data_IF_847266606159
#
_entry.id   IF_847266606159
#
_cell.length_a   1.000
_cell.length_b   1.000
_cell.length_c   1.000
_cell.angle_alpha   90.00
_cell.angle_beta   90.00
_cell.angle_gamma   90.00
#
_symmetry.space_group_name_H-M   'P 1'
#
loop_
_entity.id
_entity.type
_entity.pdbx_description
1 polymer ?
#
# COMPACT_ATOMS: atom_id res chain seq x y z
N UNK A 1 34.79 -5.39 50.89
CA UNK A 1 33.79 -4.59 52.09
C UNK A 1 32.51 -4.85 50.94
N UNK A 2 31.20 -5.23 51.50
CA UNK A 2 29.94 -5.17 51.28
C UNK A 2 29.30 -3.77 50.52
N UNK A 3 29.73 -2.99 50.91
CA UNK A 3 29.10 -1.69 50.38
C UNK A 3 29.03 -1.27 48.92
N UNK A 4 27.88 -1.88 48.66
CA UNK A 4 27.68 -1.32 47.26
C UNK A 4 26.65 -2.28 46.41
N UNK A 5 25.85 -2.95 46.88
CA UNK A 5 24.53 -3.81 46.53
C UNK A 5 23.72 -2.29 45.84
N UNK A 6 23.27 -2.51 44.47
CA UNK A 6 22.40 -1.68 43.53
C UNK A 6 23.09 0.24 44.04
N UNK A 7 24.14 0.16 44.43
CA UNK A 7 24.97 1.57 44.46
C UNK A 7 25.44 1.95 42.75
N UNK A 8 24.97 3.31 42.69
CA UNK A 8 25.44 3.79 41.57
C UNK A 8 27.24 4.34 41.73
N UNK A 9 28.09 3.87 41.25
CA UNK A 9 29.10 4.81 40.61
C UNK A 9 29.64 5.56 40.10
N UNK A 10 30.37 6.77 40.12
CA UNK A 10 30.66 7.45 39.54
C UNK A 10 32.13 7.89 39.42
N UNK A 11 32.71 7.03 38.31
CA UNK A 11 34.14 6.38 38.16
C UNK A 11 35.03 7.41 37.28
N UNK A 12 36.46 8.17 37.76
CA UNK A 12 36.73 8.51 37.15
C UNK A 12 38.16 8.05 36.73
N UNK A 13 38.57 8.65 35.67
CA UNK A 13 40.76 8.07 35.06
C UNK A 13 40.35 6.66 34.67
N UNK A 14 38.86 6.27 33.96
CA UNK A 14 38.92 4.76 33.58
C UNK A 14 39.90 4.43 32.01
N UNK A 15 40.33 5.80 31.26
CA UNK A 15 40.87 5.79 29.99
C UNK A 15 40.22 5.55 29.02
N UNK A 16 38.88 6.26 29.23
CA UNK A 16 38.25 6.62 27.94
C UNK A 16 37.98 8.08 27.52
N UNK A 17 38.86 7.99 26.28
CA UNK A 17 39.28 9.34 25.74
C UNK A 17 38.33 10.25 25.79
N UNK A 18 37.14 10.07 25.67
CA UNK A 18 35.61 10.67 25.28
C UNK A 18 35.02 11.67 26.41
N UNK A 19 35.06 10.80 27.40
CA UNK A 19 34.75 11.63 28.70
C UNK A 19 35.16 11.20 30.12
N UNK A 20 35.44 12.22 31.15
CA UNK A 20 36.40 11.90 32.67
C UNK A 20 35.58 10.96 33.22
N UNK A 21 34.59 10.71 32.96
CA UNK A 21 34.04 9.94 34.41
C UNK A 21 32.96 8.40 33.38
N UNK A 22 32.49 7.50 34.02
CA UNK A 22 31.62 6.72 33.39
C UNK A 22 30.76 6.20 35.00
N UNK A 23 29.70 5.28 34.94
CA UNK A 23 28.94 5.12 35.84
C UNK A 23 29.19 3.55 35.63
N UNK A 24 29.12 2.76 36.75
CA UNK A 24 29.00 1.43 37.28
C UNK A 24 27.90 1.28 38.49
N UNK A 25 27.54 0.43 38.42
CA UNK A 25 26.73 -0.28 39.36
C UNK A 25 27.45 -1.45 39.97
N UNK A 26 27.72 -1.68 41.95
CA UNK A 26 27.64 -2.84 42.14
C UNK A 26 26.81 -3.84 41.85
N UNK A 27 27.26 -4.73 42.21
CA UNK A 27 26.20 -6.17 42.34
C UNK A 27 25.06 -6.29 42.55
N UNK A 28 23.80 -6.43 41.89
CA UNK A 28 22.42 -6.16 42.03
C UNK A 28 22.02 -7.28 43.24
N UNK A 29 23.14 -8.18 43.59
CA UNK A 29 22.49 -9.61 44.80
C UNK A 29 23.35 -9.78 45.38
N UNK A 30 23.57 -10.54 46.49
CA UNK A 30 24.58 -10.66 47.41
C UNK A 30 25.22 -12.15 46.82
N UNK A 31 26.40 -12.39 46.72
CA UNK A 31 26.91 -13.45 45.86
C UNK A 31 27.28 -13.32 44.16
N UNK A 32 27.22 -12.30 43.70
CA UNK A 32 27.86 -11.84 42.86
C UNK A 32 28.30 -10.95 42.34
N UNK A 33 29.61 -10.95 41.61
CA UNK A 33 30.85 -10.04 41.15
C UNK A 33 31.01 -9.25 40.75
N UNK A 34 30.01 -9.36 39.30
CA UNK A 34 29.98 -8.06 38.54
C UNK A 34 29.00 -7.26 38.50
N UNK A 35 29.40 -6.11 38.33
CA UNK A 35 27.97 -4.80 38.46
C UNK A 35 27.94 -4.42 36.34
N UNK A 36 27.40 -3.62 36.50
CA UNK A 36 26.89 -3.00 35.24
C UNK A 36 27.76 -1.61 34.83
N UNK A 37 28.49 -2.04 33.51
CA UNK A 37 29.21 -0.80 33.21
C UNK A 37 28.05 0.01 32.36
N UNK A 38 27.89 1.23 32.35
CA UNK A 38 26.92 2.18 31.65
C UNK A 38 27.84 2.87 30.49
N UNK A 39 27.76 2.31 29.37
CA UNK A 39 28.06 2.61 28.11
C UNK A 39 28.12 4.39 27.72
N UNK A 40 26.98 4.47 27.79
CA UNK A 40 26.03 5.89 27.14
C UNK A 40 26.71 6.95 27.73
N UNK A 41 26.52 8.24 27.14
CA UNK A 41 27.23 9.57 27.51
C UNK A 41 26.75 10.08 28.49
N UNK A 42 26.62 10.31 29.22
CA UNK A 42 26.70 11.12 30.87
C UNK A 42 25.53 12.62 30.20
N UNK A 43 24.29 12.29 31.43
CA UNK A 43 23.45 13.32 30.63
C UNK A 43 23.99 14.99 30.58
N UNK A 44 24.55 14.80 31.68
CA UNK A 44 25.23 16.73 32.14
C UNK A 44 26.63 17.09 30.85
N UNK A 45 26.72 15.96 29.89
CA UNK A 45 27.15 16.32 28.75
C UNK A 45 26.65 16.55 27.50
N UNK A 46 25.42 15.80 27.90
CA UNK A 46 24.59 15.95 26.82
C UNK A 46 24.02 17.46 25.66
N UNK A 47 24.65 18.38 26.78
CA UNK A 47 24.44 19.63 25.90
C UNK A 47 22.64 20.03 25.19
N UNK A 48 21.87 19.16 26.42
CA UNK A 48 20.57 19.32 25.54
C UNK A 48 20.04 18.63 24.26
N UNK A 49 20.59 18.17 23.61
CA UNK A 49 20.63 17.11 22.87
C UNK A 49 20.86 15.16 22.80
N UNK A 50 19.42 14.99 22.54
CA UNK A 50 18.55 13.45 22.70
C UNK A 50 19.84 12.99 22.12
N UNK A 51 21.07 12.50 22.29
CA UNK A 51 21.76 11.20 21.71
C UNK A 51 21.33 10.01 22.25
N UNK A 52 21.07 9.27 20.65
CA UNK A 52 20.17 8.26 20.78
C UNK A 52 21.33 7.06 20.34
N UNK A 53 21.23 5.97 21.58
CA UNK A 53 22.43 5.15 21.08
C UNK A 53 22.01 3.92 20.12
N UNK A 54 22.65 3.90 18.81
CA UNK A 54 21.63 3.03 17.87
C UNK A 54 22.57 1.51 18.12
N UNK A 55 21.40 0.94 18.75
CA UNK A 55 21.93 -0.50 18.83
C UNK A 55 21.16 -1.33 17.47
N UNK A 56 22.36 -2.28 17.10
CA UNK A 56 21.90 -3.32 15.94
C UNK A 56 20.79 -3.77 16.44
N UNK A 57 19.97 -4.32 15.18
CA UNK A 57 18.70 -5.31 15.28
C UNK A 57 19.12 -6.22 15.79
N UNK A 58 18.47 -7.20 16.48
CA UNK A 58 18.50 -8.41 17.46
C UNK A 58 18.42 -9.43 15.88
N UNK A 59 18.96 -10.37 16.25
CA UNK A 59 18.79 -11.56 15.21
C UNK A 59 17.72 -12.33 15.47
N UNK A 60 17.85 -12.16 17.16
CA UNK A 60 16.22 -13.17 17.65
C UNK A 60 15.71 -12.24 18.55
N UNK A 61 14.34 -12.91 18.41
CA UNK A 61 13.52 -12.19 18.82
C UNK A 61 12.40 -13.56 19.71
N UNK A 62 12.40 -13.79 21.27
CA UNK A 62 11.47 -14.64 21.62
C UNK A 62 9.94 -13.93 21.75
N UNK A 63 9.09 -14.72 20.57
CA UNK A 63 7.66 -14.27 20.80
C UNK A 63 6.71 -15.33 21.39
N UNK A 64 7.41 -16.52 21.67
CA UNK A 64 6.70 -17.44 21.52
C UNK A 64 5.23 -17.16 23.23
N UNK A 65 5.50 -16.32 23.85
CA UNK A 65 4.05 -15.77 23.95
C UNK A 65 3.18 -14.95 23.47
N UNK A 66 3.51 -14.07 22.27
CA UNK A 66 2.99 -13.56 21.35
C UNK A 66 2.17 -14.10 20.56
N UNK A 67 2.54 -15.68 20.24
CA UNK A 67 2.05 -16.38 19.07
C UNK A 67 1.18 -17.44 19.89
N UNK A 68 0.96 -17.98 21.29
CA UNK A 68 -0.05 -18.44 22.20
C UNK A 68 -0.78 -17.78 22.01
N UNK A 69 -1.38 -16.41 22.16
CA UNK A 69 -2.55 -15.61 22.48
C UNK A 69 -2.79 -15.00 21.02
N UNK A 70 -2.44 -14.69 19.98
CA UNK A 70 -2.76 -14.11 18.61
C UNK A 70 -4.34 -14.62 18.25
N UNK A 71 -4.57 -15.62 18.86
CA UNK A 71 -5.91 -16.36 17.71
C UNK A 71 -6.93 -15.43 17.34
N UNK A 72 -7.15 -14.45 19.15
CA UNK A 72 -8.09 -13.84 18.91
C UNK A 72 -7.79 -11.85 19.05
N UNK A 73 -6.61 -11.75 18.91
CA UNK A 73 -6.36 -10.26 18.51
C UNK A 73 -7.08 -9.77 17.41
N UNK A 74 -7.71 -8.51 17.92
CA UNK A 74 -8.22 -7.97 16.78
C UNK A 74 -9.97 -8.38 16.82
N UNK A 75 -9.84 -9.30 17.84
CA UNK A 75 -11.06 -9.62 17.65
C UNK A 75 -12.03 -10.81 16.75
N UNK A 76 -10.82 -11.17 15.67
CA UNK A 76 -11.04 -11.67 14.64
C UNK A 76 -10.80 -13.44 15.25
N UNK A 77 -11.24 -13.91 15.34
CA UNK A 77 -11.10 -15.59 15.29
C UNK A 77 -10.46 -16.08 14.26
N UNK A 78 -9.20 -16.71 13.89
CA UNK A 78 -8.52 -16.69 12.52
C UNK A 78 -7.60 -18.01 13.44
N UNK A 79 -8.06 -19.29 13.33
CA UNK A 79 -7.15 -20.63 13.76
C UNK A 79 -6.30 -21.41 13.76
N UNK A 80 -6.04 -20.68 11.81
CA UNK A 80 -4.66 -21.25 11.65
C UNK A 80 -3.92 -20.29 11.00
N UNK A 81 -2.79 -20.16 10.96
CA UNK A 81 -1.93 -18.90 10.03
C UNK A 81 -1.78 -18.03 10.48
N UNK A 82 -2.36 -17.26 11.91
CA UNK A 82 -2.13 -16.04 12.07
C UNK A 82 -1.28 -15.43 12.57
N UNK A 83 -0.58 -14.91 12.49
CA UNK A 83 0.42 -13.43 13.12
C UNK A 83 0.49 -12.69 14.15
N UNK A 84 1.24 -12.59 15.32
CA UNK A 84 0.74 -11.65 16.49
C UNK A 84 1.03 -10.26 15.96
N UNK A 85 0.64 -9.42 16.12
CA UNK A 85 0.65 -7.58 15.63
C UNK A 85 1.95 -7.49 16.39
N UNK A 86 2.24 -8.09 17.36
CA UNK A 86 4.08 -7.90 17.75
C UNK A 86 4.83 -8.51 16.65
N UNK A 87 4.89 -9.20 16.05
CA UNK A 87 5.80 -9.64 15.03
C UNK A 87 5.55 -8.53 13.82
N UNK A 88 4.36 -7.85 13.48
CA UNK A 88 4.60 -7.13 12.10
C UNK A 88 4.96 -5.68 12.81
N UNK A 89 4.81 -5.43 14.20
CA UNK A 89 5.68 -4.00 14.93
C UNK A 89 6.62 -3.93 14.33
N UNK A 90 7.62 -5.17 15.37
CA UNK A 90 8.70 -5.12 15.12
C UNK A 90 9.37 -5.22 13.32
N UNK A 91 8.87 -6.03 12.25
CA UNK A 91 9.07 -5.80 11.40
C UNK A 91 8.70 -4.47 10.58
N UNK A 92 7.62 -3.58 11.18
CA UNK A 92 7.08 -2.49 10.08
C UNK A 92 8.58 -1.23 11.37
N UNK A 93 8.04 -1.71 11.81
CA UNK A 93 9.54 -0.43 12.87
C UNK A 93 10.83 -0.04 12.09
N UNK A 94 11.44 -1.44 11.86
CA UNK A 94 12.27 -1.71 11.10
C UNK A 94 12.82 -1.32 9.62
N UNK A 95 11.43 -1.78 9.03
CA UNK A 95 11.57 -1.43 7.99
C UNK A 95 10.42 -0.61 7.02
N UNK A 96 10.45 0.49 7.24
CA UNK A 96 9.42 1.48 7.44
C UNK A 96 9.32 2.55 7.89
N UNK A 97 8.50 4.08 7.48
CA UNK A 97 8.53 5.32 8.41
C UNK A 97 6.92 5.06 8.74
N UNK A 98 6.46 6.36 9.22
CA UNK A 98 5.36 6.32 8.93
C UNK A 98 4.84 7.37 8.24
N UNK A 99 3.73 7.27 7.34
CA UNK A 99 3.28 7.51 6.20
C UNK A 99 3.44 6.88 4.78
N UNK A 100 4.63 6.01 5.16
CA UNK A 100 5.46 4.87 4.31
C UNK A 100 3.90 3.79 3.92
N UNK A 101 3.89 3.38 2.94
CA UNK A 101 2.83 2.69 1.95
C UNK A 101 3.55 0.86 2.12
N UNK A 102 2.46 -0.32 3.05
CA UNK A 102 2.84 -1.18 3.47
C UNK A 102 1.56 -2.11 2.34
N UNK A 103 2.80 -2.80 1.42
CA UNK A 103 1.48 -4.00 0.56
C UNK A 103 1.43 -4.92 1.56
N UNK A 104 0.01 -5.73 1.67
CA UNK A 104 -0.10 -6.95 1.96
C UNK A 104 -0.79 -8.26 1.13
N UNK A 105 -0.07 -8.57 -0.15
CA UNK A 105 -0.94 -9.32 -1.11
C UNK A 105 -1.77 -10.47 -0.01
N UNK A 106 -1.57 -11.03 0.91
CA UNK A 106 -2.31 -12.45 1.13
C UNK A 106 -2.42 -12.17 2.50
N UNK A 107 -3.77 -11.09 2.62
CA UNK A 107 -3.92 -10.86 3.90
C UNK A 107 -4.02 -11.23 5.07
N UNK A 108 -4.57 -12.57 4.50
CA UNK A 108 -5.40 -13.50 5.66
C UNK A 108 -6.72 -12.79 6.66
N UNK A 109 -5.95 -13.01 7.35
CA UNK A 109 -6.55 -12.12 8.91
C UNK A 109 -6.46 -10.93 9.11
N UNK A 110 -5.57 -10.34 8.03
CA UNK A 110 -5.75 -8.40 8.19
C UNK A 110 -4.31 -8.32 8.86
N UNK A 111 -3.51 -8.93 9.60
CA UNK A 111 -2.96 -8.30 10.82
C UNK A 111 -1.54 -7.13 10.34
N UNK A 112 -1.09 -7.66 9.32
CA UNK A 112 -0.61 -6.64 8.78
C UNK A 112 -1.25 -5.10 8.80
N UNK A 113 -2.48 -5.19 7.70
CA UNK A 113 -2.84 -3.63 7.31
C UNK A 113 -3.39 -3.41 9.05
N UNK A 114 -3.71 -3.97 10.01
CA UNK A 114 -4.27 -3.29 11.46
C UNK A 114 -3.20 -3.09 12.20
N UNK A 115 -1.87 -3.26 12.03
CA UNK A 115 -0.95 -3.11 12.75
C UNK A 115 -0.27 -1.30 12.05
N UNK A 116 -0.46 -1.64 10.32
CA UNK A 116 0.31 -0.69 9.85
C UNK A 116 -0.78 0.70 10.21
N UNK A 117 -2.02 0.49 9.98
CA UNK A 117 -2.86 1.48 10.34
C UNK A 117 -2.30 1.89 11.65
N UNK A 118 -2.62 1.33 12.84
CA UNK A 118 -2.32 1.47 14.21
C UNK A 118 -0.74 2.57 14.50
N UNK A 119 0.13 2.38 13.34
CA UNK A 119 1.62 2.90 13.56
C UNK A 119 1.43 3.77 12.32
N UNK A 120 0.25 4.47 12.00
CA UNK A 120 -0.11 5.82 10.81
C UNK A 120 1.20 5.30 9.68
N UNK A 121 1.16 4.42 9.32
CA UNK A 121 1.64 4.03 7.95
C UNK A 121 0.20 3.99 7.16
N UNK A 122 0.43 4.30 5.93
CA UNK A 122 -0.63 3.69 4.67
C UNK A 122 -0.29 2.18 4.17
N UNK A 123 -2.03 1.69 3.93
CA UNK A 123 -1.54 0.41 3.70
C UNK A 123 -2.63 0.18 2.37
N UNK A 124 -2.24 -1.30 1.72
CA UNK A 124 -2.97 -1.88 0.77
C UNK A 124 -3.00 -3.38 1.53
N UNK A 125 -4.50 -4.22 1.37
CA UNK A 125 -4.00 -5.26 1.53
C UNK A 125 -5.00 -6.00 0.51
N UNK A 126 -4.64 -7.27 -0.08
CA UNK A 126 -5.65 -7.86 -0.67
C UNK A 126 -5.82 -9.37 -0.46
N UNK A 127 -6.65 -9.49 -0.46
CA UNK A 127 -7.36 -11.22 -0.44
C UNK A 127 -8.04 -11.43 -0.97
N UNK A 128 -8.05 -12.87 -1.05
CA UNK A 128 -9.21 -13.76 -2.27
C UNK A 128 -10.34 -14.28 -1.29
N UNK A 129 -10.16 -14.75 -0.36
CA UNK A 129 -10.68 -15.54 0.78
C UNK A 129 -11.74 -14.42 1.13
N UNK A 130 -13.20 -15.52 1.21
CA UNK A 130 -14.51 -14.90 2.09
C UNK A 130 -14.03 -14.49 3.30
N UNK A 131 -12.97 -14.66 4.02
CA UNK A 131 -12.85 -14.17 5.32
C UNK A 131 -12.40 -12.72 5.33
N UNK A 132 -12.24 -11.97 4.16
CA UNK A 132 -11.82 -10.62 3.81
C UNK A 132 -12.98 -9.88 4.41
N UNK A 133 -14.12 -10.48 3.66
CA UNK A 133 -15.41 -9.68 4.59
C UNK A 133 -15.82 -10.61 5.92
N UNK A 134 -15.67 -11.45 6.38
CA UNK A 134 -15.78 -12.15 7.74
C UNK A 134 -15.12 -11.77 8.99
N UNK A 135 -13.66 -11.26 8.46
CA UNK A 135 -12.27 -10.79 9.53
C UNK A 135 -11.60 -9.76 9.20
N UNK A 136 -11.63 -9.10 8.37
CA UNK A 136 -10.81 -8.72 7.77
C UNK A 136 -11.19 -7.16 7.98
N UNK A 137 -12.66 -6.71 6.97
CA UNK A 137 -13.30 -5.78 7.85
C UNK A 137 -13.63 -5.48 8.62
N UNK A 138 -14.66 -6.59 9.67
CA UNK A 138 -14.74 -5.90 11.39
C UNK A 138 -13.49 -5.98 11.78
N UNK A 139 -12.53 -6.63 11.95
CA UNK A 139 -11.40 -5.53 12.66
C UNK A 139 -10.96 -4.24 12.11
N UNK A 140 -10.51 -4.46 11.03
CA UNK A 140 -9.88 -2.70 10.51
C UNK A 140 -11.22 -1.99 11.06
N UNK A 141 -12.41 -2.08 11.27
CA UNK A 141 -13.79 -1.42 11.89
C UNK A 141 -13.11 -0.87 13.04
N UNK A 142 -13.38 -1.86 13.82
CA UNK A 142 -12.73 -1.91 15.61
C UNK A 142 -11.43 -1.16 15.04
N UNK A 143 -10.35 -1.15 14.84
CA UNK A 143 -9.06 -0.64 14.95
C UNK A 143 -9.60 1.05 14.65
N UNK A 144 -10.31 1.43 13.43
CA UNK A 144 -10.82 2.62 13.10
C UNK A 144 -11.42 3.29 14.63
N UNK A 145 -12.84 2.79 14.81
CA UNK A 145 -13.31 2.80 16.01
C UNK A 145 -12.48 2.88 17.24
N UNK A 146 -11.49 2.34 17.40
CA UNK A 146 -10.61 2.73 18.58
C UNK A 146 -11.51 1.26 19.64
N UNK A 147 -12.02 0.57 19.33
CA UNK A 147 -12.30 -0.39 20.21
C UNK A 147 -11.55 -1.75 20.11
N UNK A 148 -10.68 -1.60 19.28
CA UNK A 148 -9.13 -2.81 19.19
C UNK A 148 -8.53 -2.56 20.45
N UNK A 149 -8.55 -3.18 21.44
CA UNK A 149 -7.47 -2.82 22.47
C UNK A 149 -6.97 -3.73 22.91
N UNK A 150 -6.19 -4.78 21.58
CA UNK A 150 -5.67 -6.04 22.18
C UNK A 150 -4.89 -5.51 21.15
N UNK A 151 -3.46 -6.83 21.28
CA UNK A 151 -2.27 -6.55 20.66
C UNK A 151 -1.37 -4.94 20.59
N UNK A 152 -0.92 -4.53 19.20
CA UNK A 152 -0.01 -3.58 19.89
C UNK A 152 -0.29 -1.81 20.74
N UNK A 153 -2.20 -1.82 20.33
CA UNK A 153 -2.54 -0.76 20.75
C UNK A 153 -2.56 0.12 21.95
N UNK A 154 -1.86 -1.00 23.48
CA UNK A 154 -1.40 0.04 24.10
C UNK A 154 0.07 0.57 23.85
N UNK A 155 1.14 -0.68 23.15
CA UNK A 155 2.31 0.01 22.84
C UNK A 155 2.46 1.16 22.38
N UNK A 156 1.50 1.10 21.11
CA UNK A 156 1.51 2.83 20.31
C UNK A 156 0.42 3.75 20.95
N UNK A 157 -0.34 3.67 22.08
CA UNK A 157 -1.39 4.08 22.30
C UNK A 157 -2.30 4.61 21.83
N UNK A 158 -3.12 3.96 21.04
CA UNK A 158 -3.94 3.87 19.38
C UNK A 158 -5.25 4.03 20.44
N UNK A 159 -5.94 5.33 19.92
CA UNK A 159 -7.07 5.68 20.19
C UNK A 159 -8.09 5.80 19.04
N UNK A 160 -8.17 5.24 18.13
CA UNK A 160 -8.98 4.79 16.76
C UNK A 160 -8.86 6.56 15.99
N UNK A 161 -9.32 6.15 14.79
CA UNK A 161 -8.84 7.43 13.11
C UNK A 161 -8.80 6.92 12.45
N UNK A 162 -8.78 7.68 11.57
CA UNK A 162 -8.56 7.04 9.92
C UNK A 162 -10.14 6.45 9.13
N UNK A 163 -9.88 5.63 8.47
CA UNK A 163 -10.78 5.33 7.37
C UNK A 163 -9.63 4.09 6.23
N UNK A 164 -10.72 3.76 5.70
CA UNK A 164 -10.71 2.73 4.49
C UNK A 164 -11.22 2.37 3.55
N UNK A 165 -10.91 2.77 2.74
CA UNK A 165 -11.55 2.24 0.98
C UNK A 165 -11.39 0.51 0.53
N UNK A 166 -12.63 0.14 0.60
CA UNK A 166 -13.03 -1.31 0.38
C UNK A 166 -12.99 -1.60 -1.36
N UNK A 167 -12.56 -2.33 -1.79
CA UNK A 167 -12.70 -2.51 -3.26
C UNK A 167 -13.17 -4.21 -3.19
N UNK A 168 -14.11 -4.14 -4.51
CA UNK A 168 -14.37 -5.81 -4.86
C UNK A 168 -13.65 -5.94 -6.38
N UNK A 169 -13.01 -6.38 -7.04
CA UNK A 169 -12.46 -6.55 -8.55
C UNK A 169 -13.62 -7.48 -9.12
N UNK A 170 -13.88 -6.14 -10.26
CA UNK A 170 -14.99 -6.16 -10.96
C UNK A 170 -15.01 -7.46 -11.55
N UNK A 171 -15.58 -8.25 -12.67
CA UNK A 171 -15.67 -9.50 -13.80
C UNK A 171 -15.09 -9.03 -14.90
N UNK A 172 -14.00 -9.40 -15.54
CA UNK A 172 -13.49 -9.19 -16.62
C UNK A 172 -14.22 -8.66 -17.31
N UNK A 173 -13.68 -7.12 -18.33
CA UNK A 173 -14.72 -6.60 -19.71
C UNK A 173 -14.50 -7.23 -20.53
N UNK A 174 -13.40 -8.11 -20.94
CA UNK A 174 -13.79 -8.76 -21.66
C UNK A 174 -13.34 -10.42 -21.96
N UNK A 175 -13.88 -11.15 -22.48
CA UNK A 175 -13.74 -12.62 -22.58
C UNK A 175 -13.53 -13.26 -23.87
N UNK A 176 -13.06 -14.08 -24.22
CA UNK A 176 -12.80 -15.08 -24.98
C UNK A 176 -13.58 -15.68 -25.81
N UNK A 177 -14.40 -14.94 -27.13
CA UNK A 177 -15.34 -16.20 -27.68
C UNK A 177 -14.40 -17.29 -28.32
N UNK A 178 -15.80 -18.39 -28.56
CA UNK A 178 -15.64 -19.76 -29.03
C UNK A 178 -14.31 -19.89 -30.11
N UNK A 179 -13.97 -18.88 -30.57
CA UNK A 179 -13.02 -18.59 -31.83
C UNK A 179 -11.48 -18.08 -30.94
N UNK A 180 -11.24 -17.93 -29.75
CA UNK A 180 -10.38 -17.01 -29.15
C UNK A 180 -10.08 -15.71 -29.42
N UNK A 181 -11.06 -14.88 -30.07
CA UNK A 181 -11.16 -13.76 -30.19
C UNK A 181 -11.86 -12.60 -28.58
N UNK A 182 -10.94 -11.77 -28.12
CA UNK A 182 -11.50 -10.78 -27.25
C UNK A 182 -12.98 -10.35 -27.50
N UNK A 183 -13.73 -10.69 -26.89
CA UNK A 183 -15.16 -9.64 -27.28
C UNK A 183 -15.51 -9.29 -25.33
N UNK A 184 -16.39 -8.28 -25.86
CA UNK A 184 -16.80 -7.44 -24.43
C UNK A 184 -17.51 -8.51 -23.67
N UNK A 185 -17.96 -8.35 -22.64
CA UNK A 185 -18.33 -9.62 -21.61
C UNK A 185 -19.80 -8.79 -21.47
N UNK A 186 -20.85 -8.90 -22.39
CA UNK A 186 -22.31 -8.27 -22.16
C UNK A 186 -23.20 -9.10 -21.22
N UNK A 187 -22.77 -10.27 -20.83
CA UNK A 187 -23.47 -10.77 -19.18
C UNK A 187 -23.31 -10.03 -17.84
N UNK A 188 -21.84 -9.24 -17.76
CA UNK A 188 -21.34 -8.61 -16.63
C UNK A 188 -21.88 -7.28 -16.93
N UNK A 189 -21.62 -6.33 -18.17
CA UNK A 189 -21.51 -5.34 -18.40
C UNK A 189 -22.68 -4.71 -19.53
N UNK A 190 -23.57 -4.12 -18.78
CA UNK A 190 -24.66 -3.45 -19.59
C UNK A 190 -23.89 -1.70 -19.89
N UNK A 191 -24.64 -1.23 -20.55
CA UNK A 191 -24.03 -0.12 -21.31
C UNK A 191 -23.03 1.04 -20.51
N UNK A 192 -23.66 1.42 -19.34
CA UNK A 192 -23.36 2.31 -18.22
C UNK A 192 -21.88 1.71 -17.50
N UNK A 193 -22.18 0.80 -17.13
CA UNK A 193 -21.03 -0.05 -16.64
C UNK A 193 -19.87 -0.21 -17.53
N UNK A 194 -19.74 -0.38 -18.57
CA UNK A 194 -19.14 -0.30 -19.97
C UNK A 194 -18.41 1.05 -20.24
N UNK A 195 -19.11 2.15 -20.25
CA UNK A 195 -18.76 3.38 -20.15
C UNK A 195 -17.64 3.73 -19.00
N UNK A 196 -18.68 3.05 -17.61
CA UNK A 196 -17.72 3.57 -16.45
C UNK A 196 -16.05 2.87 -16.91
N UNK A 197 -16.19 1.52 -16.85
CA UNK A 197 -15.00 1.10 -17.04
C UNK A 197 -14.22 1.32 -18.10
N UNK A 198 -14.53 2.01 -19.53
CA UNK A 198 -13.34 2.47 -20.23
C UNK A 198 -13.02 3.88 -20.27
N UNK A 199 -14.38 4.65 -19.81
CA UNK A 199 -13.73 5.85 -19.22
C UNK A 199 -12.22 5.76 -18.38
N UNK A 200 -12.92 5.24 -16.92
CA UNK A 200 -11.30 4.73 -16.00
C UNK A 200 -10.29 4.05 -16.70
N UNK A 201 -10.25 3.63 -17.64
CA UNK A 201 -9.36 3.08 -18.52
C UNK A 201 -8.35 3.72 -19.24
N UNK A 202 -8.76 4.93 -19.76
CA UNK A 202 -8.50 5.80 -20.19
C UNK A 202 -8.44 7.00 -19.94
N UNK A 203 -8.23 7.27 -18.51
CA UNK A 203 -8.10 8.11 -17.43
C UNK A 203 -8.50 9.31 -17.23
N UNK A 204 -9.84 8.90 -17.88
CA UNK A 204 -11.14 9.98 -17.68
C UNK A 204 -12.19 9.14 -16.59
N UNK A 205 -12.59 10.68 -15.37
CA UNK A 205 -13.71 10.75 -14.31
C UNK A 205 -14.95 9.88 -15.33
N UNK A 206 -15.75 8.84 -15.24
CA UNK A 206 -16.72 8.93 -15.22
C UNK A 206 -18.19 9.75 -14.92
N UNK A 207 -18.50 10.90 -15.98
CA UNK A 207 -19.14 11.51 -15.07
C UNK A 207 -20.70 12.29 -16.37
N UNK A 208 -21.30 11.43 -16.61
CA UNK A 208 -22.38 11.86 -17.66
C UNK A 208 -22.99 12.86 -17.47
N UNK A 209 -23.07 13.46 -18.79
CA UNK A 209 -24.13 15.40 -18.40
C UNK A 209 -24.90 14.71 -19.30
N UNK A 210 -26.00 14.76 -18.50
CA UNK A 210 -27.98 15.21 -18.77
C UNK A 210 -28.30 15.55 -19.94
N UNK A 211 -27.68 16.44 -20.61
CA UNK A 211 -27.87 16.75 -21.62
C UNK A 211 -27.37 16.74 -23.26
N UNK A 212 -25.68 15.98 -22.74
CA UNK A 212 -25.45 15.94 -24.24
C UNK A 212 -24.61 14.18 -24.14
N UNK A 213 -25.51 13.44 -24.15
CA UNK A 213 -25.12 12.27 -24.54
C UNK A 213 -24.01 11.77 -24.72
N UNK A 214 -22.92 12.00 -25.40
CA UNK A 214 -21.77 11.88 -25.85
C UNK A 214 -20.55 12.35 -24.79
N UNK A 215 -20.79 13.26 -24.07
CA UNK A 215 -20.64 13.78 -22.65
C UNK A 215 -20.35 12.80 -21.00
N UNK A 216 -19.63 11.35 -21.77
CA UNK A 216 -20.02 10.55 -20.51
C UNK A 216 -19.19 10.46 -19.55
N UNK A 217 -18.23 11.38 -19.85
CA UNK A 217 -16.48 11.38 -18.69
C UNK A 217 -15.77 12.52 -19.11
N UNK A 218 -14.75 13.18 -18.05
CA UNK A 218 -14.11 13.84 -18.47
C UNK A 218 -12.96 13.88 -18.06
N UNK A 219 -11.58 14.07 -18.35
CA UNK A 219 -10.24 14.02 -17.98
C UNK A 219 -9.52 15.49 -17.69
N UNK A 220 -9.85 16.20 -18.71
CA UNK A 220 -9.18 18.01 -18.52
C UNK A 220 -10.52 18.89 -18.70
N UNK A 221 -10.03 20.12 -18.58
CA UNK A 221 -11.10 21.47 -18.68
C UNK A 221 -12.25 20.83 -19.81
N UNK A 222 -11.77 20.39 -21.04
CA UNK A 222 -12.30 19.98 -22.49
C UNK A 222 -12.32 18.96 -23.20
N UNK A 223 -11.84 17.77 -21.84
CA UNK A 223 -11.42 16.78 -22.79
C UNK A 223 -12.44 16.05 -22.50
N UNK A 224 -13.23 14.94 -23.20
CA UNK A 224 -14.11 14.13 -23.20
C UNK A 224 -13.84 13.05 -23.42
N UNK A 225 -15.37 11.72 -23.13
CA UNK A 225 -14.96 10.04 -23.30
C UNK A 225 -16.74 9.97 -24.12
N UNK A 226 -16.81 9.20 -24.80
CA UNK A 226 -17.83 8.61 -25.72
C UNK A 226 -17.61 7.08 -25.79
N UNK A 227 -18.08 6.13 -25.33
CA UNK A 227 -18.24 4.93 -24.85
C UNK A 227 -19.81 4.55 -26.00
N UNK A 228 -19.49 3.85 -27.24
CA UNK A 228 -20.55 3.14 -27.46
C UNK A 228 -20.87 1.79 -28.31
N UNK A 229 -21.80 0.72 -28.19
CA UNK A 229 -21.81 -0.39 -28.33
C UNK A 229 -22.06 -0.92 -29.78
N UNK A 230 -22.63 1.03 -30.24
CA UNK A 230 -22.97 0.83 -32.30
C UNK A 230 -21.59 1.00 -32.97
N UNK A 231 -21.89 0.80 -33.61
CA UNK A 231 -20.94 0.75 -35.08
C UNK A 231 -20.77 2.83 -35.33
N UNK A 232 -19.90 3.18 -34.97
CA UNK A 232 -19.74 5.19 -35.86
C UNK A 232 -18.75 4.79 -37.31
N UNK A 233 -20.26 5.59 -37.66
CA UNK A 233 -20.35 5.90 -39.17
C UNK A 233 -19.43 7.02 -39.56
N UNK A 234 -19.15 7.57 -40.68
CA UNK A 234 -18.63 8.93 -41.22
C UNK A 234 -19.86 9.83 -40.89
N UNK A 235 -21.02 9.80 -41.54
CA UNK A 235 -22.44 10.32 -41.04
C UNK A 235 -22.39 10.53 -38.90
N UNK A 236 -22.45 9.48 -38.47
CA UNK A 236 -22.57 9.98 -37.20
C UNK A 236 -21.26 11.08 -36.66
N UNK A 237 -20.43 10.34 -37.00
CA UNK A 237 -18.92 11.26 -36.35
C UNK A 237 -19.18 12.60 -36.52
N UNK A 238 -20.10 12.94 -38.34
CA UNK A 238 -19.87 14.39 -38.74
C UNK A 238 -21.46 14.72 -37.76
N UNK A 239 -22.26 14.02 -37.24
CA UNK A 239 -23.25 14.64 -35.99
C UNK A 239 -22.28 15.03 -35.08
N UNK A 240 -21.79 14.53 -34.64
CA UNK A 240 -21.23 14.79 -32.93
C UNK A 240 -20.13 15.58 -32.96
N UNK A 241 -18.98 15.99 -34.10
CA UNK A 241 -18.57 17.03 -34.34
C UNK A 241 -18.86 18.08 -34.48
N UNK A 242 -20.39 17.92 -34.97
CA UNK A 242 -21.34 19.40 -35.62
C UNK A 242 -21.92 20.49 -33.98
N UNK A 243 -22.18 18.78 -33.10
CA UNK A 243 -22.23 19.21 -31.55
C UNK A 243 -21.30 19.89 -30.61
N UNK A 244 -20.01 19.55 -31.12
CA UNK A 244 -18.90 20.05 -30.19
C UNK A 244 -18.20 21.54 -30.91
N UNK A 245 -17.45 22.10 -29.37
CA UNK A 245 -17.17 23.65 -29.43
C UNK A 245 -15.80 23.07 -29.75
N UNK A 246 -15.24 24.26 -30.59
CA UNK A 246 -13.94 24.21 -31.34
C UNK A 246 -12.83 23.66 -29.91
N UNK A 247 -13.05 23.74 -28.69
CA UNK A 247 -11.96 23.76 -28.22
C UNK A 247 -12.01 22.41 -27.34
N UNK A 248 -13.55 21.64 -27.68
CA UNK A 248 -13.42 20.16 -27.06
C UNK A 248 -12.83 19.30 -27.67
N UNK A 249 -12.36 18.11 -26.98
CA UNK A 249 -11.79 17.10 -28.00
C UNK A 249 -12.37 16.20 -27.20
N UNK A 250 -12.70 14.89 -28.23
CA UNK A 250 -14.02 13.98 -27.18
C UNK A 250 -12.36 12.25 -28.60
N UNK A 251 -12.74 11.10 -26.70
CA UNK A 251 -12.27 10.13 -27.13
C UNK A 251 -13.39 9.66 -27.44
N UNK A 252 -13.78 8.86 -28.68
CA UNK A 252 -15.01 7.87 -28.66
C UNK A 252 -14.38 6.26 -28.89
N UNK A 253 -14.92 5.39 -28.01
CA UNK A 253 -14.59 3.93 -27.87
C UNK A 253 -15.68 3.62 -28.70
N UNK A 254 -15.31 2.66 -29.50
CA UNK A 254 -16.86 1.98 -30.13
C UNK A 254 -16.16 0.86 -30.27
N UNK A 255 -16.93 -0.30 -31.21
CA UNK A 255 -16.81 -1.69 -31.39
C UNK A 255 -16.09 -2.06 -32.82
N UNK A 256 -16.91 -1.02 -33.43
CA UNK A 256 -15.89 -0.79 -34.90
C UNK A 256 -16.14 0.52 -35.29
N UNK A 257 -15.55 1.02 -36.75
CA UNK A 257 -15.97 2.35 -37.18
C UNK A 257 -15.47 2.22 -38.74
N UNK A 258 -15.49 3.18 -39.31
CA UNK A 258 -15.54 3.17 -40.81
C UNK A 258 -13.75 3.29 -41.08
N UNK A 259 -12.87 3.14 -42.21
CA UNK A 259 -11.80 3.18 -42.17
C UNK A 259 -11.55 4.72 -42.59
N UNK A 260 -10.49 4.96 -41.90
CA UNK A 260 -10.19 6.50 -42.29
C UNK A 260 -10.63 7.34 -41.20
N UNK A 261 -11.53 7.24 -40.54
CA UNK A 261 -12.39 8.18 -39.77
C UNK A 261 -11.27 9.03 -38.93
N UNK A 262 -10.52 8.20 -38.39
CA UNK A 262 -9.12 8.74 -37.24
C UNK A 262 -8.55 10.02 -37.79
N UNK A 263 -8.69 10.43 -39.02
CA UNK A 263 -8.11 11.64 -39.51
C UNK A 263 -8.70 12.27 -40.42
N UNK A 264 -9.87 12.48 -40.03
CA UNK A 264 -11.26 13.10 -40.10
C UNK A 264 -11.33 14.50 -39.38
N UNK A 265 -11.11 14.82 -38.24
CA UNK A 265 -11.18 15.68 -37.44
C UNK A 265 -10.00 15.52 -36.46
N UNK A 266 -9.21 16.54 -36.56
CA UNK A 266 -7.66 16.87 -35.41
C UNK A 266 -8.34 16.77 -34.28
N UNK A 267 -9.83 17.01 -33.30
CA UNK A 267 -9.99 17.10 -32.05
C UNK A 267 -10.67 16.02 -31.88
N UNK A 268 -11.15 14.70 -32.24
CA UNK A 268 -12.07 13.71 -32.40
C UNK A 268 -10.72 12.47 -32.00
N UNK A 269 -10.93 11.61 -31.26
CA UNK A 269 -10.18 9.99 -31.85
C UNK A 269 -11.12 9.22 -31.61
N UNK A 270 -11.11 8.11 -32.35
CA UNK A 270 -11.62 7.03 -32.07
C UNK A 270 -11.11 5.95 -31.78
N UNK A 271 -11.15 5.38 -31.01
CA UNK A 271 -10.70 3.60 -30.66
C UNK A 271 -11.61 2.46 -31.02
N UNK A 272 -11.22 1.16 -31.03
CA UNK A 272 -12.01 -0.06 -30.56
C UNK A 272 -11.75 -0.75 -29.31
N UNK A 273 -13.10 -0.82 -28.86
CA UNK A 273 -13.39 -1.21 -27.44
C UNK A 273 -11.97 -2.05 -27.24
N UNK A 274 -12.04 -3.62 -27.52
CA UNK A 274 -11.09 -4.49 -27.77
C UNK A 274 -9.66 -4.07 -27.36
N UNK A 275 -9.09 -2.92 -28.21
CA UNK A 275 -8.14 -3.00 -28.71
C UNK A 275 -7.48 -1.74 -27.31
N UNK A 276 -9.20 -0.74 -26.84
CA UNK A 276 -8.52 0.58 -26.05
C UNK A 276 -8.62 -0.32 -24.62
N UNK A 277 -9.18 -1.33 -24.44
CA UNK A 277 -8.60 -2.49 -23.28
C UNK A 277 -7.35 -3.03 -23.74
N UNK A 278 -7.27 -3.64 -24.76
CA UNK A 278 -6.01 -4.53 -24.35
C UNK A 278 -4.47 -3.71 -24.11
N UNK A 279 -4.66 -2.51 -25.32
CA UNK A 279 -3.30 -1.50 -24.36
C UNK A 279 -3.25 -1.35 -23.20
N UNK A 280 -4.08 -1.34 -22.73
CA UNK A 280 -3.82 -1.21 -21.11
C UNK A 280 -4.17 -2.05 -20.41
N UNK A 281 -3.93 -3.14 -20.78
CA UNK A 281 -3.96 -4.56 -19.89
C UNK A 281 -3.41 -5.41 -20.48
N UNK A 282 -2.53 -6.36 -19.78
CA UNK A 282 -1.64 -7.29 -20.43
C UNK A 282 -2.54 -8.57 -20.35
N UNK A 283 -3.79 -8.66 -21.12
CA UNK A 283 -4.67 -10.06 -20.84
C UNK A 283 -3.81 -11.33 -21.47
N UNK A 284 -3.54 -12.02 -20.49
CA UNK A 284 -3.44 -13.58 -21.30
C UNK A 284 -1.80 -13.24 -20.80
N UNK A 285 -0.59 -12.96 -20.99
CA UNK A 285 -0.04 -13.09 -20.63
C UNK A 285 0.66 -13.06 -18.82
N UNK A 286 0.75 -14.61 -18.91
CA UNK A 286 1.41 -14.86 -17.37
C UNK A 286 3.21 -14.75 -17.94
N UNK A 287 2.97 -13.47 -17.82
CA UNK A 287 4.46 -13.00 -17.34
C UNK A 287 5.11 -12.59 -16.23
N UNK A 288 5.53 -14.24 -15.96
CA UNK A 288 5.85 -14.05 -14.26
C UNK A 288 7.37 -13.32 -14.06
N UNK A 289 7.98 -13.58 -15.21
CA UNK A 289 9.56 -12.89 -15.60
C UNK A 289 9.82 -11.28 -14.69
N UNK A 290 9.16 -11.52 -13.18
CA UNK A 290 10.17 -10.38 -12.43
C UNK A 290 11.60 -10.58 -13.35
N UNK A 291 11.99 -9.50 -13.76
CA UNK A 291 13.47 -9.21 -14.00
C UNK A 291 13.66 -8.81 -13.00
N UNK A 292 14.33 -9.92 -12.20
CA UNK A 292 15.10 -9.92 -10.49
C UNK A 292 16.38 -9.11 -11.36
N UNK A 293 16.73 -7.55 -11.15
CA UNK A 293 17.63 -6.91 -11.48
C UNK A 293 18.56 -7.69 -10.13
N UNK A 294 19.75 -8.26 -10.82
CA UNK A 294 20.66 -8.96 -10.32
C UNK A 294 21.61 -7.48 -9.69
N UNK A 295 21.65 -7.50 -8.15
CA UNK A 295 22.91 -6.71 -7.70
C UNK A 295 24.17 -6.45 -8.21
N UNK A 296 24.80 -7.64 -8.19
CA UNK A 296 25.86 -8.07 -8.42
C UNK A 296 27.01 -6.80 -9.74
N UNK A 297 25.59 -6.47 -10.36
CA UNK A 297 26.38 -5.55 -11.44
C UNK A 297 26.49 -4.52 -11.02
N UNK A 298 26.08 -4.17 -9.53
CA UNK A 298 26.10 -2.54 -8.89
C UNK A 298 27.66 -2.45 -8.41
N UNK A 299 28.72 -2.26 -9.19
CA UNK A 299 29.56 -1.82 -8.50
C UNK A 299 29.83 -0.42 -7.79
N UNK A 300 29.74 -0.75 -6.75
CA UNK A 300 30.12 0.66 -5.57
C UNK A 300 31.17 1.34 -5.88
N UNK A 301 31.07 2.25 -6.69
CA UNK A 301 32.44 3.63 -7.12
C UNK A 301 32.79 3.77 -5.52
N UNK A 302 33.28 3.57 -4.59
CA UNK A 302 33.81 3.73 -3.52
C UNK A 302 34.80 5.08 -3.54
N UNK A 303 34.55 5.72 -3.73
CA UNK A 303 34.88 7.46 -3.58
C UNK A 303 35.27 7.38 -1.88
N UNK A 304 36.42 6.87 -1.89
CA UNK A 304 37.14 7.23 -0.70
C UNK A 304 38.78 7.92 -0.81
N UNK A 305 38.53 8.99 -1.58
CA UNK A 305 40.04 9.45 -1.46
C UNK A 305 39.63 10.83 -0.30
N UNK A 306 40.93 11.10 0.48
CA UNK A 306 41.08 11.74 1.21
C UNK A 306 40.26 12.72 2.85
#
# INVERSE_FOLDING_TARGET
KQEGYGVLYKVYGIGDDRYDYRYFTGPNRVGATKGKYYQGVPKDKLNGQDIRRKIPISGFYDLAGSFGNCRLEGGADFRSGKKPEKLLEIILRHFSNEGDIILDSFLGSGTTVAVAHKMNRKWIGIELGDHCYTHCIPRLQKVIDGTDKGGISKDVNWQGGGGFKFYELAPSLLKKDKHGNWVIDKEHYNAEMLAAAVAKLNGYKYDPDEKTFWKQGKSHESSYIFTTTQFVSAKYLDMLAGEMQEKERLLICCPAFDVGLNDRYENIIIKKIPQSVLDKCDFGVNNYNMSIIDTSDIECESDCDE
#
